data_IF_809297593480
#
_entry.id   IF_809297593480
#
_cell.length_a   1.000
_cell.length_b   1.000
_cell.length_c   1.000
_cell.angle_alpha   90.00
_cell.angle_beta   90.00
_cell.angle_gamma   90.00
#
_symmetry.space_group_name_H-M   'P 1'
#
loop_
_entity.id
_entity.type
_entity.pdbx_description
1 polymer ?
#
# COMPACT_ATOMS: atom_id res chain seq x y z
N UNK A 1 -7.45 -6.08 2.38
CA UNK A 1 -8.62 -6.86 3.87
C UNK A 1 -8.28 -8.04 4.60
N UNK A 2 -8.96 -8.28 5.69
CA UNK A 2 -8.44 -9.47 6.71
C UNK A 2 -9.31 -10.52 5.88
N UNK A 3 -8.96 -12.02 6.19
CA UNK A 3 -9.65 -12.86 5.84
C UNK A 3 -11.36 -13.04 6.10
N UNK A 4 -11.43 -12.12 7.49
CA UNK A 4 -12.99 -12.64 8.01
C UNK A 4 -13.77 -11.47 7.09
N UNK A 5 -13.23 -10.32 6.44
CA UNK A 5 -14.02 -9.16 6.13
C UNK A 5 -13.96 -9.47 4.41
N UNK A 6 -13.03 -9.92 3.87
CA UNK A 6 -13.30 -10.85 2.59
C UNK A 6 -14.45 -11.97 2.51
N UNK A 7 -14.51 -12.52 3.29
CA UNK A 7 -15.22 -13.53 3.36
C UNK A 7 -17.06 -13.26 3.75
N UNK A 8 -17.02 -12.27 4.50
CA UNK A 8 -17.99 -11.32 5.13
C UNK A 8 -18.61 -10.57 3.79
N UNK A 9 -17.68 -9.85 2.69
CA UNK A 9 -17.78 -9.35 1.77
C UNK A 9 -18.30 -10.03 0.65
N UNK A 10 -17.62 -11.17 0.35
CA UNK A 10 -18.44 -12.35 -0.38
C UNK A 10 -19.15 -13.04 0.03
N UNK A 11 -20.13 -12.50 1.20
CA UNK A 11 -21.35 -13.06 1.69
C UNK A 11 -22.32 -12.13 1.34
N UNK A 12 -22.03 -10.90 1.11
CA UNK A 12 -22.78 -9.55 0.69
C UNK A 12 -23.07 -9.70 -0.74
N UNK A 13 -21.89 -10.14 -1.88
CA UNK A 13 -21.70 -10.25 -2.31
C UNK A 13 -23.08 -11.21 -3.36
N UNK A 14 -22.93 -12.33 -2.57
CA UNK A 14 -24.51 -12.78 -2.56
C UNK A 14 -25.54 -12.53 -2.33
N UNK A 15 -26.11 -12.16 -1.30
CA UNK A 15 -26.89 -11.69 -1.02
C UNK A 15 -27.63 -10.38 -1.67
N UNK A 16 -26.33 -9.32 -2.35
CA UNK A 16 -26.81 -8.28 -3.33
C UNK A 16 -27.35 -9.34 -4.91
N UNK A 17 -26.64 -10.14 -5.03
CA UNK A 17 -26.70 -10.85 -6.50
C UNK A 17 -28.79 -11.36 -6.36
N UNK A 18 -28.47 -11.95 -5.20
CA UNK A 18 -30.24 -12.64 -5.02
C UNK A 18 -31.20 -11.54 -4.45
N UNK A 19 -31.30 -10.23 -4.22
CA UNK A 19 -31.87 -9.66 -4.12
C UNK A 19 -32.36 -9.03 -5.64
N UNK A 20 -30.82 -8.69 -6.39
CA UNK A 20 -30.74 -8.29 -7.72
C UNK A 20 -31.61 -9.08 -8.75
N UNK A 21 -31.87 -10.37 -8.25
CA UNK A 21 -32.29 -11.62 -9.09
C UNK A 21 -33.99 -11.12 -9.25
N UNK A 22 -34.22 -11.13 -7.67
CA UNK A 22 -35.45 -11.52 -7.58
C UNK A 22 -36.05 -9.14 -6.99
N UNK A 23 -36.09 -8.79 -8.07
CA UNK A 23 -36.41 -7.17 -7.87
C UNK A 23 -37.74 -7.22 -7.44
N UNK A 24 -38.54 -7.95 -8.10
CA UNK A 24 -40.29 -8.23 -8.63
C UNK A 24 -40.62 -8.34 -6.88
N UNK A 25 -39.92 -9.21 -6.36
CA UNK A 25 -40.29 -9.40 -4.53
C UNK A 25 -40.29 -7.98 -3.10
N UNK A 26 -39.14 -7.44 -3.62
CA UNK A 26 -39.11 -6.69 -2.75
C UNK A 26 -38.79 -5.06 -2.82
N UNK A 27 -38.87 -4.81 -4.27
CA UNK A 27 -38.76 -3.11 -4.52
C UNK A 27 -40.00 -2.46 -4.53
N UNK A 28 -41.25 -2.88 -4.56
CA UNK A 28 -42.31 -2.50 -4.45
C UNK A 28 -43.17 -2.24 -2.52
N UNK A 29 -42.00 -2.32 -1.80
CA UNK A 29 -42.06 -2.84 -0.27
C UNK A 29 -41.09 -1.49 0.23
N UNK A 30 -41.20 -0.23 0.86
CA UNK A 30 -40.54 0.61 1.10
C UNK A 30 -39.83 0.30 2.38
N UNK A 31 -40.08 -0.72 3.30
CA UNK A 31 -39.89 -1.18 4.43
C UNK A 31 -38.76 -1.91 4.03
N UNK A 32 -38.54 -3.06 2.72
CA UNK A 32 -37.33 -3.73 2.62
C UNK A 32 -36.40 -2.62 1.37
N UNK A 33 -37.38 -2.31 0.71
CA UNK A 33 -36.40 -1.11 -0.37
C UNK A 33 -35.24 -0.45 0.25
N UNK A 34 -35.48 0.27 0.94
CA UNK A 34 -34.60 1.19 1.92
C UNK A 34 -33.63 0.20 2.48
N UNK A 35 -33.90 -0.77 3.41
CA UNK A 35 -32.52 -1.68 4.07
C UNK A 35 -31.64 -2.39 2.32
N UNK A 36 -32.74 -2.36 1.97
CA UNK A 36 -32.08 -3.37 0.69
C UNK A 36 -31.25 -2.10 -0.28
N UNK A 37 -31.51 -1.38 -0.95
CA UNK A 37 -30.17 -0.20 -1.23
C UNK A 37 -29.69 -0.07 -0.51
N UNK A 38 -29.63 0.24 0.79
CA UNK A 38 -28.75 0.56 1.57
C UNK A 38 -27.76 -0.53 1.76
N UNK A 39 -27.46 -1.76 1.28
CA UNK A 39 -26.64 -2.30 2.13
C UNK A 39 -25.92 -2.82 0.31
N UNK A 40 -26.62 -2.46 -0.98
CA UNK A 40 -26.19 -2.27 -2.10
C UNK A 40 -24.70 -1.54 -1.82
N UNK A 41 -25.42 0.14 -1.27
CA UNK A 41 -24.09 1.54 -0.82
C UNK A 41 -23.22 0.43 -0.14
N UNK A 42 -23.70 0.09 0.60
CA UNK A 42 -22.66 -0.68 1.61
C UNK A 42 -21.33 -1.18 1.15
N UNK A 43 -22.19 -2.51 0.26
CA UNK A 43 -20.94 -3.33 -0.49
C UNK A 43 -20.07 -2.55 -1.42
N UNK A 44 -20.49 -1.30 -2.01
CA UNK A 44 -19.95 -0.21 -3.02
C UNK A 44 -18.88 0.26 -2.58
N UNK A 45 -19.37 0.95 -1.17
CA UNK A 45 -18.08 1.41 -0.06
C UNK A 45 -17.16 0.79 0.23
N UNK A 46 -17.19 -0.53 0.38
CA UNK A 46 -16.26 -1.47 1.03
C UNK A 46 -15.59 -1.66 -0.30
N UNK A 47 -15.99 -2.30 -1.63
CA UNK A 47 -14.75 -2.02 -2.97
C UNK A 47 -13.78 -1.08 -2.76
N UNK A 48 -14.48 0.44 -2.84
CA UNK A 48 -14.14 1.50 -3.02
C UNK A 48 -12.93 1.43 -2.08
N UNK A 49 -13.26 1.25 -0.67
CA UNK A 49 -12.23 0.96 0.32
C UNK A 49 -11.25 0.49 0.15
N UNK A 50 -11.34 -0.75 -0.44
CA UNK A 50 -10.74 -1.99 -0.71
C UNK A 50 -9.68 -1.62 -1.62
N UNK A 51 -10.00 -1.04 -2.44
CA UNK A 51 -9.02 -0.58 -3.89
C UNK A 51 -8.15 0.72 -3.43
N UNK A 52 -8.50 1.54 -2.76
CA UNK A 52 -7.62 2.38 -1.68
C UNK A 52 -6.80 1.49 -1.25
N UNK A 53 -6.93 0.69 -0.10
CA UNK A 53 -6.56 -0.44 0.70
C UNK A 53 -5.36 -1.12 -0.54
N UNK A 54 -5.87 -1.41 -1.38
CA UNK A 54 -4.73 -2.73 -2.39
C UNK A 54 -3.95 -1.28 -3.47
N UNK A 55 -3.94 -0.08 -3.52
CA UNK A 55 -2.79 0.56 -4.25
C UNK A 55 -2.12 1.13 -3.53
N UNK A 56 -1.90 0.09 -2.23
CA UNK A 56 -0.90 0.84 -0.96
C UNK A 56 0.52 0.03 -1.25
N UNK A 57 1.41 0.86 -1.81
CA UNK A 57 3.19 0.72 -1.52
C UNK A 57 3.51 -0.20 -2.05
N UNK A 58 3.47 -0.86 -2.98
CA UNK A 58 4.48 -2.07 -3.66
C UNK A 58 5.35 -1.36 -4.35
N UNK A 59 4.71 -0.71 -5.41
CA UNK A 59 5.25 -0.01 -6.58
C UNK A 59 6.38 1.22 -6.98
N UNK A 60 5.39 2.07 -5.91
CA UNK A 60 6.17 3.41 -5.54
C UNK A 60 7.39 2.84 -4.48
N UNK A 61 7.65 2.32 -3.57
CA UNK A 61 8.91 1.61 -2.58
C UNK A 61 9.88 1.10 -3.73
N UNK A 62 9.76 0.25 -4.58
CA UNK A 62 9.98 -0.46 -5.29
C UNK A 62 10.96 0.98 -6.36
N UNK A 63 10.32 1.50 -7.08
CA UNK A 63 11.20 2.55 -7.91
C UNK A 63 11.59 3.56 -6.92
N UNK A 64 11.22 4.04 -5.84
CA UNK A 64 12.17 4.75 -4.89
C UNK A 64 13.32 4.02 -4.45
N UNK A 65 13.90 3.03 -4.37
CA UNK A 65 14.93 2.07 -4.24
C UNK A 65 15.31 1.84 -5.24
N UNK A 66 14.94 1.32 -6.55
CA UNK A 66 15.57 1.35 -7.45
C UNK A 66 16.39 3.03 -8.04
N UNK A 67 15.89 4.15 -7.45
CA UNK A 67 16.62 5.40 -7.56
C UNK A 67 17.74 5.16 -6.96
N UNK A 68 17.48 5.21 -5.78
CA UNK A 68 18.83 5.05 -4.43
C UNK A 68 19.62 4.03 -4.83
N UNK A 69 19.38 2.68 -5.43
CA UNK A 69 20.46 1.75 -5.70
C UNK A 69 21.27 2.48 -7.16
N UNK A 70 20.95 2.90 -8.18
CA UNK A 70 21.39 3.54 -9.34
C UNK A 70 22.12 4.82 -8.30
N UNK A 71 21.56 5.72 -7.37
CA UNK A 71 22.27 6.84 -7.06
C UNK A 71 23.60 6.55 -5.93
N UNK A 72 23.89 5.34 -5.72
CA UNK A 72 24.60 4.54 -4.17
C UNK A 72 26.36 4.57 -5.00
N UNK A 73 26.26 3.50 -6.31
CA UNK A 73 27.54 3.86 -6.83
C UNK A 73 28.01 5.15 -7.21
N UNK A 74 27.44 5.75 -7.91
CA UNK A 74 27.52 7.01 -8.33
C UNK A 74 28.34 8.21 -6.70
N UNK A 75 27.20 8.21 -5.64
CA UNK A 75 27.90 8.56 -4.63
C UNK A 75 28.87 7.93 -3.73
N UNK A 76 29.43 7.02 -4.01
CA UNK A 76 30.17 6.23 -3.51
C UNK A 76 31.51 6.52 -4.02
N UNK A 77 31.45 6.51 -5.81
CA UNK A 77 32.87 6.96 -6.43
C UNK A 77 33.05 8.73 -6.22
N UNK A 78 32.21 9.26 -5.71
CA UNK A 78 32.51 10.74 -5.70
C UNK A 78 32.96 10.86 -4.22
N UNK A 79 32.66 10.36 -3.48
CA UNK A 79 32.80 10.19 -2.06
C UNK A 79 34.37 9.39 -1.60
N UNK A 80 34.89 8.81 -2.65
CA UNK A 80 35.84 8.21 -2.69
C UNK A 80 37.74 8.96 -3.13
N UNK A 81 36.44 9.88 -4.31
CA UNK A 81 37.53 11.21 -4.60
C UNK A 81 37.72 12.36 -4.01
N UNK A 82 36.58 12.60 -3.26
CA UNK A 82 36.49 13.61 -1.76
C UNK A 82 37.55 13.22 -1.10
N UNK A 83 37.59 12.05 -0.98
CA UNK A 83 38.85 11.35 0.32
C UNK A 83 40.12 12.03 0.01
N UNK A 84 40.13 11.39 -1.39
CA UNK A 84 41.55 11.62 -2.12
C UNK A 84 42.23 12.99 -2.27
N UNK A 85 41.17 14.03 -2.80
CA UNK A 85 41.11 15.14 -2.56
C UNK A 85 41.69 15.93 -1.01
N UNK A 86 40.58 15.44 -0.03
CA UNK A 86 40.74 15.69 1.41
C UNK A 86 41.82 15.39 1.90
N UNK A 87 42.59 14.33 1.06
CA UNK A 87 43.93 13.53 2.36
C UNK A 87 45.17 14.86 1.31
N UNK A 88 45.25 14.94 0.36
CA UNK A 88 46.02 15.64 -0.36
C UNK A 88 46.36 16.97 -0.18
N UNK A 89 44.89 17.76 0.54
CA UNK A 89 44.83 18.59 0.67
C UNK A 89 44.80 19.27 2.40
N UNK A 90 45.28 18.01 3.06
CA UNK A 90 45.04 18.07 4.36
C UNK A 90 43.55 18.45 5.32
N UNK A 91 42.88 18.20 4.24
CA UNK A 91 41.38 19.22 4.94
C UNK A 91 40.63 17.66 5.77
N UNK A 92 40.74 17.65 7.13
CA UNK A 92 40.30 16.34 7.95
C UNK A 92 39.05 16.69 7.82
N UNK A 93 38.32 18.05 7.74
CA UNK A 93 36.71 18.66 7.91
C UNK A 93 36.23 17.59 7.06
N UNK A 94 36.88 18.13 5.26
CA UNK A 94 35.85 17.33 4.56
C UNK A 94 36.26 16.25 4.44
N UNK A 95 37.62 15.16 4.81
CA UNK A 95 37.84 13.69 4.56
C UNK A 95 36.90 13.29 5.60
N UNK A 96 36.36 13.40 6.88
CA UNK A 96 35.64 12.84 7.70
C UNK A 96 33.90 13.30 6.95
N UNK A 97 33.54 14.24 6.43
CA UNK A 97 32.29 14.04 5.77
C UNK A 97 31.76 13.47 4.62
N UNK A 98 32.98 13.17 3.57
CA UNK A 98 33.60 12.14 2.41
C UNK A 98 33.63 10.97 2.94
N UNK A 99 33.75 10.47 4.27
CA UNK A 99 34.32 9.33 4.65
C UNK A 99 32.97 7.97 5.53
N UNK A 100 31.68 8.18 4.01
CA UNK A 100 31.04 7.22 3.97
C UNK A 100 31.59 5.49 3.58
N UNK A 101 30.75 5.17 4.56
CA UNK A 101 30.93 3.39 4.00
C UNK A 101 29.79 3.01 2.63
N UNK A 102 30.47 2.16 2.05
CA UNK A 102 29.73 1.97 1.18
C UNK A 102 28.35 0.83 1.79
N UNK A 103 28.38 0.21 2.80
CA UNK A 103 27.09 -0.31 3.78
C UNK A 103 26.21 0.99 3.66
N UNK A 104 26.62 1.96 4.25
CA UNK A 104 26.03 3.05 5.09
C UNK A 104 24.74 3.49 3.32
N UNK A 105 25.47 3.49 1.99
CA UNK A 105 25.16 4.13 0.77
C UNK A 105 24.07 2.73 0.89
N UNK A 106 23.99 1.58 0.65
CA UNK A 106 23.45 0.57 0.16
C UNK A 106 22.18 0.21 1.18
N UNK A 107 22.58 0.12 2.49
CA UNK A 107 21.98 -0.75 3.12
C UNK A 107 21.25 0.07 4.34
N UNK A 108 21.68 1.13 4.49
CA UNK A 108 20.81 2.14 6.02
C UNK A 108 19.75 2.57 5.58
N UNK A 109 19.02 2.83 6.46
CA UNK A 109 17.22 3.86 6.31
C UNK A 109 17.48 4.31 4.75
N UNK A 110 16.03 4.39 4.10
CA UNK A 110 16.48 5.37 2.93
C UNK A 110 16.78 6.72 3.23
N UNK A 111 15.71 6.96 4.38
CA UNK A 111 16.54 8.75 4.40
C UNK A 111 17.66 8.83 5.25
N UNK A 112 18.39 8.47 5.61
CA UNK A 112 20.02 8.10 6.19
C UNK A 112 20.53 7.71 4.70
N UNK A 113 20.33 6.99 3.96
CA UNK A 113 21.13 6.88 2.65
C UNK A 113 21.09 8.41 1.61
N UNK A 114 19.75 8.78 1.66
CA UNK A 114 19.78 10.10 0.64
C UNK A 114 20.58 10.97 1.93
N UNK A 115 20.36 11.24 3.03
CA UNK A 115 20.81 12.56 3.65
C UNK A 115 22.82 12.57 3.58
N UNK A 116 23.28 10.87 3.39
CA UNK A 116 24.75 10.82 3.02
C UNK A 116 24.94 11.09 1.68
N UNK A 117 24.11 10.63 0.54
CA UNK A 117 24.48 11.16 -0.52
C UNK A 117 24.25 12.30 -0.89
N UNK A 118 23.28 13.18 -0.16
CA UNK A 118 23.41 14.76 0.02
C UNK A 118 24.73 15.28 0.46
N UNK A 119 24.81 14.97 1.32
CA UNK A 119 26.12 15.63 1.61
C UNK A 119 27.47 15.25 0.94
N UNK A 120 27.37 14.09 0.63
CA UNK A 120 28.45 13.73 -0.62
C UNK A 120 28.81 15.22 -1.93
N UNK A 121 27.17 15.10 -2.39
CA UNK A 121 26.81 15.92 -3.60
C UNK A 121 27.38 16.96 -3.04
N UNK A 122 26.61 17.91 -2.23
CA UNK A 122 26.93 19.50 -1.44
C UNK A 122 28.62 19.62 -1.26
N UNK A 123 29.39 18.52 -0.38
CA UNK A 123 30.77 18.83 -0.52
C UNK A 123 31.46 18.87 -1.83
N UNK A 124 31.02 17.86 -2.91
CA UNK A 124 31.60 18.08 -4.07
C UNK A 124 31.24 19.08 -5.23
N UNK A 125 29.79 19.61 -4.72
CA UNK A 125 29.32 20.93 -5.69
C UNK A 125 30.30 22.20 -4.84
N UNK A 126 30.33 22.56 -3.65
CA UNK A 126 31.39 22.76 -2.90
C UNK A 126 32.96 22.92 -3.28
N UNK A 127 33.41 22.15 -3.72
CA UNK A 127 35.14 22.05 -3.87
C UNK A 127 34.71 21.87 -5.60
N UNK A 128 34.08 22.27 -6.20
CA UNK A 128 33.60 21.39 -7.71
C UNK A 128 34.91 22.16 -8.82
N UNK A 129 35.89 23.27 -8.85
CA UNK A 129 36.53 23.89 -9.42
C UNK A 129 38.01 23.49 -8.84
N UNK A 130 38.11 22.39 -7.79
CA UNK A 130 39.19 21.81 -7.20
C UNK A 130 39.57 20.95 -7.67
N UNK A 131 38.38 20.03 -7.77
CA UNK A 131 37.74 18.26 -8.24
C UNK A 131 38.37 17.89 -9.35
N UNK A 132 38.51 19.17 -10.28
CA UNK A 132 38.52 18.80 -12.06
C UNK A 132 40.01 18.13 -12.12
N UNK A 133 41.33 17.88 -11.36
CA UNK A 133 41.91 16.74 -11.36
C UNK A 133 41.79 15.14 -11.03
N UNK A 134 40.26 15.54 -9.95
CA UNK A 134 39.92 14.07 -9.67
C UNK A 134 38.80 13.47 -10.14
N UNK A 135 38.48 13.77 -11.58
CA UNK A 135 37.58 13.55 -12.60
C UNK A 135 35.95 13.74 -11.65
N UNK A 136 35.94 14.55 -10.78
CA UNK A 136 34.56 14.74 -10.72
C UNK A 136 34.47 16.02 -11.69
N UNK A 137 33.07 16.41 -11.83
CA UNK A 137 32.57 17.43 -13.45
C UNK A 137 31.18 17.59 -12.52
N UNK A 138 30.68 18.79 -12.94
CA UNK A 138 29.55 19.22 -12.49
C UNK A 138 28.18 18.68 -13.05
N UNK A 139 28.17 17.94 -13.87
CA UNK A 139 27.19 16.81 -14.73
C UNK A 139 27.24 15.85 -14.09
N UNK A 140 28.14 15.17 -13.29
CA UNK A 140 28.36 14.18 -12.54
C UNK A 140 27.44 14.67 -11.12
N UNK A 141 27.66 15.75 -10.69
CA UNK A 141 26.85 15.90 -8.98
C UNK A 141 25.40 16.51 -9.75
N UNK A 142 25.17 16.97 -10.42
CA UNK A 142 24.17 17.47 -11.06
C UNK A 142 23.06 15.60 -11.47
N UNK A 143 23.34 14.98 -12.10
CA UNK A 143 23.19 13.88 -11.77
C UNK A 143 22.36 12.71 -10.77
N UNK A 144 23.28 13.18 -10.23
CA UNK A 144 23.28 12.73 -8.24
C UNK A 144 22.73 13.75 -7.78
N UNK A 145 22.20 14.61 -7.71
CA UNK A 145 21.03 15.46 -7.19
C UNK A 145 19.74 15.24 -7.78
N UNK A 146 19.83 15.03 -9.08
CA UNK A 146 18.49 14.58 -9.90
C UNK A 146 17.78 13.65 -9.73
N UNK A 147 18.83 12.29 -9.03
CA UNK A 147 18.44 10.75 -8.76
C UNK A 147 17.81 10.87 -7.25
N UNK A 148 18.56 11.67 -6.58
CA UNK A 148 18.14 12.29 -4.84
C UNK A 148 17.17 13.11 -5.19
N UNK A 149 16.64 13.66 -5.67
CA UNK A 149 15.72 14.68 -5.90
C UNK A 149 14.25 14.08 -6.22
N UNK A 150 14.25 12.96 -7.60
CA UNK A 150 13.86 12.17 -7.98
C UNK A 150 13.52 11.10 -6.81
N UNK A 151 13.85 10.57 -6.02
CA UNK A 151 13.45 9.17 -4.61
C UNK A 151 12.86 10.62 -3.23
N UNK A 152 13.14 11.80 -3.39
CA UNK A 152 12.12 12.44 -2.62
C UNK A 152 11.01 12.89 -2.83
N UNK A 153 10.56 12.72 -4.00
CA UNK A 153 9.42 12.86 -4.55
C UNK A 153 8.12 11.88 -4.22
N UNK A 154 8.94 10.23 -4.04
CA UNK A 154 8.45 9.53 -3.63
C UNK A 154 7.73 9.48 -2.10
N UNK A 155 8.80 10.36 -1.21
CA UNK A 155 8.42 10.63 0.06
C UNK A 155 7.25 11.00 0.53
N UNK A 156 6.86 11.99 -0.08
CA UNK A 156 5.73 12.88 0.25
C UNK A 156 4.30 12.26 0.08
N UNK A 157 4.76 11.65 -1.61
CA UNK A 157 3.24 10.55 -1.56
C UNK A 157 3.37 9.03 -0.67
N UNK A 158 4.35 8.36 -0.27
CA UNK A 158 4.18 7.37 0.73
C UNK A 158 3.89 8.04 1.99
N UNK A 159 3.46 9.11 2.71
CA UNK A 159 3.58 9.52 3.75
C UNK A 159 1.88 9.64 3.76
N UNK A 160 1.12 10.23 2.70
CA UNK A 160 -0.01 10.27 2.01
C UNK A 160 -0.87 9.21 2.36
N UNK A 161 -0.40 7.88 1.15
CA UNK A 161 -0.82 7.33 0.85
C UNK A 161 -0.77 6.17 2.34
N UNK A 162 -0.10 6.02 2.96
CA UNK A 162 0.31 5.10 4.40
C UNK A 162 -0.97 5.22 4.99
N UNK A 163 -1.33 7.11 5.23
CA UNK A 163 -2.24 7.62 5.97
C UNK A 163 -3.75 7.39 5.11
N UNK A 164 -3.82 7.09 4.04
CA UNK A 164 -5.24 6.52 2.91
C UNK A 164 -4.85 5.25 3.23
N UNK A 165 -4.15 4.44 3.25
CA UNK A 165 -4.69 3.21 3.53
C UNK A 165 -4.78 2.31 4.82
N UNK A 166 -4.13 3.08 5.81
CA UNK A 166 -5.03 3.11 7.40
C UNK A 166 -6.39 4.03 7.57
N UNK A 167 -6.60 4.69 6.80
CA UNK A 167 -7.97 5.46 6.73
C UNK A 167 -8.91 4.69 6.09
N UNK A 168 -8.56 3.90 5.08
CA UNK A 168 -9.43 2.70 4.49
C UNK A 168 -9.42 1.72 5.05
N UNK A 169 -8.17 0.76 6.11
CA UNK A 169 -8.06 -0.12 6.17
C UNK A 169 -9.73 -0.18 7.62
N UNK A 170 -9.67 1.20 9.17
CA UNK A 170 -9.85 1.58 9.36
C UNK A 170 -11.92 1.53 8.82
N UNK A 171 -12.13 2.35 7.40
CA UNK A 171 -13.53 2.67 7.17
C UNK A 171 -14.13 1.04 6.55
N UNK A 172 -13.16 0.49 6.09
CA UNK A 172 -13.73 -0.96 5.80
C UNK A 172 -14.42 -1.77 6.69
N UNK A 173 -13.26 -1.81 8.03
CA UNK A 173 -13.83 -2.41 9.62
C UNK A 173 -15.58 -1.54 9.99
N UNK A 174 -14.88 -0.66 9.54
CA UNK A 174 -16.54 0.31 10.14
C UNK A 174 -17.98 -0.04 9.29
N UNK A 175 -17.72 -0.03 8.10
CA UNK A 175 -18.72 -0.14 6.66
C UNK A 175 -19.19 -1.78 7.10
N UNK A 176 -18.29 -2.87 7.69
CA UNK A 176 -18.54 -4.08 7.65
C UNK A 176 -19.39 -4.21 9.23
N UNK A 177 -18.95 -3.57 10.00
CA UNK A 177 -19.68 -3.54 11.51
C UNK A 177 -21.43 -3.00 10.82
N UNK A 178 -21.58 -1.63 10.20
CA UNK A 178 -22.98 -1.75 9.71
C UNK A 178 -23.60 -2.29 8.82
N UNK A 179 -22.85 -3.16 7.94
CA UNK A 179 -23.56 -3.70 7.29
C UNK A 179 -24.25 -5.25 7.80
N UNK A 180 -23.60 -5.31 9.27
CA UNK A 180 -23.64 -6.97 10.07
C UNK A 180 -25.11 -6.15 10.54
N UNK A 181 -25.16 -4.60 11.54
CA UNK A 181 -26.93 -4.59 12.30
C UNK A 181 -27.73 -4.46 10.84
N UNK A 182 -27.51 -3.71 9.56
CA UNK A 182 -28.28 -3.88 8.53
C UNK A 182 -29.14 -5.37 8.29
N UNK A 183 -27.57 -6.13 8.24
CA UNK A 183 -28.42 -7.17 7.75
C UNK A 183 -28.97 -8.25 8.96
N UNK A 184 -29.15 -7.53 9.74
CA UNK A 184 -29.63 -8.40 11.35
C UNK A 184 -31.08 -7.86 10.75
N UNK A 185 -31.15 -6.80 10.75
CA UNK A 185 -33.10 -6.35 10.47
C UNK A 185 -33.15 -6.36 9.23
N UNK A 186 -33.09 -7.09 8.30
CA UNK A 186 -33.13 -7.53 6.77
C UNK A 186 -33.59 -8.94 7.32
N UNK A 187 -32.87 -9.88 8.02
CA UNK A 187 -33.14 -11.44 8.67
C UNK A 187 -34.71 -10.87 8.63
N UNK A 188 -35.08 -10.12 9.75
CA UNK A 188 -36.56 -10.00 10.42
C UNK A 188 -37.41 -9.83 9.38
N UNK A 189 -37.14 -8.45 8.29
CA UNK A 189 -37.77 -7.94 7.90
C UNK A 189 -38.31 -9.09 6.57
N UNK A 190 -37.12 -9.56 6.35
CA UNK A 190 -37.36 -10.86 4.77
C UNK A 190 -38.43 -11.82 5.53
N UNK A 191 -37.96 -12.44 6.68
CA UNK A 191 -39.48 -13.44 7.04
C UNK A 191 -40.54 -12.99 7.24
N UNK A 192 -40.78 -11.25 7.69
CA UNK A 192 -41.95 -11.00 7.78
C UNK A 192 -42.76 -10.53 6.62
N UNK A 193 -41.79 -10.07 5.61
CA UNK A 193 -42.40 -9.37 4.45
C UNK A 193 -42.29 -9.66 3.07
N UNK A 194 -41.89 -10.55 2.94
CA UNK A 194 -41.51 -11.86 1.95
C UNK A 194 -42.25 -13.33 1.95
N UNK A 195 -43.53 -13.33 1.24
CA UNK A 195 -44.10 -14.33 1.47
C UNK A 195 -43.50 -15.97 0.81
N UNK A 196 -42.71 -15.57 -0.50
CA UNK A 196 -42.20 -16.42 -1.21
C UNK A 196 -40.72 -17.30 -0.57
N UNK A 197 -41.49 -18.31 -0.42
CA UNK A 197 -40.31 -19.46 0.57
C UNK A 197 -39.56 -19.48 -0.13
N UNK A 198 -39.27 -19.95 -1.34
CA UNK A 198 -38.18 -20.23 -1.87
C UNK A 198 -36.77 -19.03 -1.90
N UNK A 199 -37.87 -17.56 -2.23
CA UNK A 199 -36.60 -16.39 -1.84
C UNK A 199 -36.03 -16.42 -0.53
N UNK A 200 -36.88 -16.73 0.45
CA UNK A 200 -36.48 -16.49 1.77
C UNK A 200 -35.40 -17.75 2.25
N UNK A 201 -35.76 -19.06 1.84
CA UNK A 201 -34.44 -19.91 1.82
C UNK A 201 -33.43 -19.66 1.29
N UNK A 202 -33.81 -19.12 0.00
CA UNK A 202 -32.17 -18.83 -1.18
C UNK A 202 -31.48 -17.56 -0.53
N UNK A 203 -32.15 -16.52 0.22
CA UNK A 203 -31.88 -15.40 1.11
C UNK A 203 -30.43 -16.64 2.24
N UNK A 204 -31.12 -16.99 3.29
CA UNK A 204 -30.19 -17.81 4.12
C UNK A 204 -29.39 -18.35 3.89
N UNK A 205 -29.36 -19.47 2.51
CA UNK A 205 -28.67 -19.89 2.33
C UNK A 205 -27.46 -18.76 1.68
N UNK A 206 -27.38 -18.03 1.63
CA UNK A 206 -26.77 -17.10 0.16
C UNK A 206 -26.04 -15.85 1.76
N UNK A 207 -26.72 -15.95 2.77
CA UNK A 207 -26.52 -15.25 4.41
C UNK A 207 -25.15 -16.45 4.73
N UNK A 208 -24.87 -17.45 4.71
CA UNK A 208 -23.67 -18.34 4.97
C UNK A 208 -22.91 -17.82 4.10
N UNK A 209 -21.65 -17.35 5.47
CA UNK A 209 -20.06 -17.22 5.45
C UNK A 209 -19.72 -18.81 5.16
N UNK A 210 -18.74 -19.18 4.10
CA UNK A 210 -17.96 -19.92 3.56
C UNK A 210 -16.80 -20.11 3.63
N UNK A 211 -15.92 -20.93 4.95
CA UNK A 211 -14.64 -20.50 4.85
C UNK A 211 -14.33 -21.71 3.88
N UNK A 212 -13.37 -20.82 2.89
CA UNK A 212 -12.85 -22.08 1.90
C UNK A 212 -11.48 -22.50 2.56
N UNK A 213 -10.98 -22.08 3.10
CA UNK A 213 -9.78 -22.90 4.17
C UNK A 213 -9.90 -24.19 4.74
N UNK A 214 -11.06 -24.24 6.08
CA UNK A 214 -11.19 -25.57 6.50
C UNK A 214 -11.68 -26.41 5.53
N UNK A 215 -11.99 -26.46 4.13
CA UNK A 215 -12.52 -27.54 3.33
C UNK A 215 -11.32 -28.00 2.56
N UNK A 216 -9.92 -27.84 2.74
CA UNK A 216 -9.25 -28.56 2.37
C UNK A 216 -8.79 -29.25 3.13
N UNK A 217 -9.05 -30.92 2.24
CA UNK A 217 -9.37 -32.24 3.36
C UNK A 217 -7.57 -32.20 3.60
N UNK A 218 -7.58 -32.73 4.78
CA UNK A 218 -5.71 -33.25 4.87
C UNK A 218 -5.31 -34.43 4.06
N UNK A 219 -4.46 -33.82 3.24
CA UNK A 219 -3.87 -34.92 2.81
C UNK A 219 -3.98 -36.74 3.23
N UNK A 220 -4.15 -37.44 3.17
CA UNK A 220 -3.93 -38.90 3.62
C UNK A 220 -2.72 -39.30 3.94
N UNK A 221 -1.84 -39.55 5.00
CA UNK A 221 -0.75 -40.01 5.25
C UNK A 221 -0.30 -41.47 4.30
N UNK A 222 0.77 -41.01 3.45
CA UNK A 222 1.44 -42.56 2.75
C UNK A 222 2.13 -43.28 3.60
N UNK A 223 0.95 -44.60 4.23
CA UNK A 223 1.30 -45.38 4.38
C UNK A 223 2.80 -46.10 3.91
N UNK A 224 4.02 -46.07 5.09
CA UNK A 224 5.02 -46.66 4.18
C UNK A 224 5.64 -47.75 4.45
#
# INVERSE_FOLDING_TARGET
>A
MERDQLNYHEMMGKLKAHFKAHETLWNGNTLLQEPVNKLFALYQDIENAALVQAGGSSGELSAKDALLEAAAPEAELMATRLRSFARRGQNAALFAEANVSVSDLKYSRQDDRIRHMKRIAAAARTHLADLAPYNITAEMVDHLESLLKSAATYRDNDSEHSNHVTVATARIAALITEARTLIEYLDDDVRSFITDADFVDAYFVARRITDRAATRKPASPTAG
#
